data_IF_699491288570
#
_entry.id   IF_699491288570
#
_cell.length_a   1.000
_cell.length_b   1.000
_cell.length_c   1.000
_cell.angle_alpha   90.00
_cell.angle_beta   90.00
_cell.angle_gamma   90.00
#
_symmetry.space_group_name_H-M   'P 1'
#
loop_
_entity.id
_entity.type
_entity.pdbx_description
1 polymer ?
#
# COMPACT_ATOMS: atom_id res chain seq x y z
N UNK A 1 10.68 -6.57 16.02
CA UNK A 1 9.40 -5.84 16.50
C UNK A 1 9.06 -4.63 15.72
N UNK A 2 9.64 -3.50 15.24
CA UNK A 2 8.46 -2.59 15.09
C UNK A 2 8.07 -2.43 13.51
N UNK A 3 8.93 -3.22 12.70
CA UNK A 3 8.11 -3.72 11.49
C UNK A 3 7.09 -4.69 11.83
N UNK A 4 7.20 -5.24 12.58
CA UNK A 4 5.57 -6.17 13.13
C UNK A 4 4.53 -5.48 12.80
N UNK A 5 4.35 -4.62 13.71
CA UNK A 5 3.41 -3.37 14.43
C UNK A 5 3.06 -2.18 13.26
N UNK A 6 4.30 -1.82 12.89
CA UNK A 6 3.84 -1.08 11.61
C UNK A 6 3.43 -1.60 10.60
N UNK A 7 3.59 -3.11 10.02
CA UNK A 7 3.37 -3.59 9.31
C UNK A 7 1.69 -4.40 9.39
N UNK A 8 1.56 -4.32 10.63
CA UNK A 8 0.01 -4.92 10.90
C UNK A 8 -0.83 -4.09 11.11
N UNK A 9 -0.66 -2.48 11.29
CA UNK A 9 -1.59 -1.36 11.40
C UNK A 9 -1.22 -1.35 9.80
N UNK A 10 -0.49 -1.17 9.63
CA UNK A 10 -0.25 -0.36 8.07
C UNK A 10 -1.16 -1.67 6.70
N UNK A 11 -1.29 -2.59 6.98
CA UNK A 11 -1.81 -4.13 6.73
C UNK A 11 -3.06 -3.74 6.49
N UNK A 12 -3.89 -3.80 8.03
CA UNK A 12 -5.15 -3.48 7.94
C UNK A 12 -6.29 -2.20 7.64
N UNK A 13 -5.14 -1.03 7.59
CA UNK A 13 -5.21 0.04 6.59
C UNK A 13 -5.65 -0.23 5.23
N UNK A 14 -4.46 -1.31 4.61
CA UNK A 14 -4.75 -1.25 3.04
C UNK A 14 -5.53 -2.38 2.20
N UNK A 15 -5.92 -2.93 3.55
CA UNK A 15 -7.62 -3.61 2.78
C UNK A 15 -8.57 -2.41 2.42
N UNK A 16 -8.56 -1.09 3.30
CA UNK A 16 -9.66 -0.47 3.36
C UNK A 16 -9.15 0.82 2.21
N UNK A 17 -7.90 0.87 1.85
CA UNK A 17 -7.24 2.38 1.25
C UNK A 17 -7.02 1.76 -0.01
N UNK A 18 -7.21 2.97 -0.77
CA UNK A 18 -6.16 2.72 -2.15
C UNK A 18 -4.78 3.38 -1.86
N UNK A 19 -3.36 2.63 -2.05
CA UNK A 19 -2.14 3.00 -1.95
C UNK A 19 -2.12 4.02 -3.29
N UNK A 20 -2.31 5.10 -3.00
CA UNK A 20 -1.19 6.42 -3.20
C UNK A 20 0.24 6.56 -3.21
N UNK A 21 0.26 7.35 -4.31
CA UNK A 21 2.10 7.81 -4.44
C UNK A 21 2.53 8.37 -3.10
N UNK A 22 1.51 9.06 -3.24
CA UNK A 22 1.88 9.98 -1.87
C UNK A 22 1.94 9.11 -0.24
N UNK A 23 1.24 8.41 -0.41
CA UNK A 23 1.27 7.53 0.46
C UNK A 23 2.71 6.49 0.61
N UNK A 24 3.05 6.08 -0.29
CA UNK A 24 4.49 5.39 -0.65
C UNK A 24 5.65 6.22 -0.25
N UNK A 25 5.38 7.63 -0.64
CA UNK A 25 6.46 8.48 0.10
C UNK A 25 6.52 9.13 1.47
N UNK A 26 5.61 8.79 1.86
CA UNK A 26 5.97 8.86 3.11
C UNK A 26 5.77 7.56 4.66
N UNK A 27 6.12 6.47 3.50
CA UNK A 27 6.24 5.02 4.25
C UNK A 27 8.01 4.93 4.32
N UNK A 28 8.22 5.31 2.90
CA UNK A 28 9.79 5.02 3.60
C UNK A 28 10.91 6.14 4.57
N UNK A 29 10.54 7.62 4.78
CA UNK A 29 10.94 8.01 5.25
C UNK A 29 10.85 7.58 7.31
N UNK A 30 9.43 7.13 7.00
CA UNK A 30 8.60 6.79 8.37
C UNK A 30 9.33 5.81 8.96
N UNK A 31 10.17 4.72 7.93
CA UNK A 31 10.45 3.39 8.19
C UNK A 31 12.14 3.95 8.91
N UNK A 32 12.40 4.88 8.30
CA UNK A 32 13.75 5.53 8.81
C UNK A 32 13.22 5.98 10.11
N UNK A 33 12.76 7.30 10.33
CA UNK A 33 12.37 7.91 11.30
C UNK A 33 11.90 6.70 12.76
N UNK A 34 11.43 5.69 12.33
CA UNK A 34 11.26 4.75 13.76
C UNK A 34 12.58 4.01 13.63
N UNK A 35 13.44 3.89 12.93
CA UNK A 35 14.75 2.96 12.95
C UNK A 35 15.78 4.28 14.18
N UNK A 36 15.77 5.33 13.56
CA UNK A 36 16.42 6.68 14.52
C UNK A 36 16.10 6.67 15.73
N UNK A 37 14.62 6.40 16.08
CA UNK A 37 14.01 6.36 17.67
C UNK A 37 14.25 5.22 18.16
N UNK A 38 15.10 4.33 17.42
CA UNK A 38 15.32 2.88 18.55
C UNK A 38 16.35 3.61 19.29
N UNK A 39 16.86 3.14 20.32
CA UNK A 39 18.06 3.45 21.39
C UNK A 39 19.29 3.28 21.14
N UNK A 40 19.49 1.99 20.09
CA UNK A 40 20.65 1.23 19.56
C UNK A 40 21.27 2.34 18.39
N UNK A 41 20.60 2.96 17.98
CA UNK A 41 21.04 4.05 16.81
C UNK A 41 20.96 5.48 17.08
N UNK A 42 20.97 6.55 17.94
CA UNK A 42 20.42 7.60 18.56
C UNK A 42 21.47 8.56 17.63
N UNK A 43 22.95 8.33 17.51
CA UNK A 43 23.61 8.65 16.99
C UNK A 43 24.35 8.38 15.61
N UNK A 44 23.64 7.69 15.17
CA UNK A 44 24.32 7.23 13.69
C UNK A 44 23.35 7.44 12.13
N UNK A 45 24.44 8.00 11.18
CA UNK A 45 24.12 8.13 10.34
C UNK A 45 22.87 7.20 9.48
N UNK A 46 22.34 7.66 8.91
CA UNK A 46 21.28 6.85 7.81
C UNK A 46 21.76 5.24 7.27
N UNK A 47 22.97 5.31 6.78
CA UNK A 47 24.04 4.52 6.32
C UNK A 47 24.27 3.40 7.41
N UNK A 48 24.81 4.19 8.47
CA UNK A 48 25.49 2.96 9.72
C UNK A 48 23.81 2.52 10.41
N UNK A 49 22.59 3.18 10.17
CA UNK A 49 21.16 3.09 10.94
C UNK A 49 21.07 1.87 10.09
N UNK A 50 21.29 1.25 8.90
CA UNK A 50 20.93 0.16 7.55
C UNK A 50 21.80 -0.61 8.15
N UNK A 51 23.55 -0.28 8.35
CA UNK A 51 24.38 -1.87 8.90
C UNK A 51 24.10 -2.14 10.23
N UNK A 52 23.57 -1.60 11.14
CA UNK A 52 23.47 -1.82 12.32
C UNK A 52 22.41 -2.53 12.47
N UNK A 53 21.24 -2.55 11.64
CA UNK A 53 20.30 -3.55 11.87
C UNK A 53 20.65 -4.87 10.51
N UNK A 54 21.61 -4.60 9.77
CA UNK A 54 21.44 -5.41 8.95
C UNK A 54 20.21 -6.06 7.85
N UNK A 55 19.82 -4.76 7.57
CA UNK A 55 18.67 -5.04 6.61
C UNK A 55 18.00 -3.82 5.68
N UNK A 56 17.57 -4.29 4.37
CA UNK A 56 17.17 -2.68 3.88
C UNK A 56 15.86 -2.77 4.03
N UNK A 57 15.26 -1.41 3.31
CA UNK A 57 14.18 -0.61 3.92
C UNK A 57 13.23 -1.95 3.04
N UNK A 58 12.22 -2.60 3.93
CA UNK A 58 11.78 -3.72 3.36
C UNK A 58 10.09 -3.29 3.38
N UNK A 59 9.64 -2.51 4.04
CA UNK A 59 8.36 -2.12 4.51
C UNK A 59 7.35 -1.59 3.30
N UNK A 60 7.62 -0.72 2.69
CA UNK A 60 7.08 -0.62 1.47
C UNK A 60 7.07 -1.71 0.47
N UNK A 61 8.06 -2.55 0.50
CA UNK A 61 7.78 -3.76 -0.42
C UNK A 61 7.20 -4.70 0.08
N UNK A 62 7.19 -4.84 1.22
CA UNK A 62 5.98 -6.05 1.77
C UNK A 62 4.76 -5.52 1.95
N UNK A 63 4.29 -4.20 2.01
CA UNK A 63 2.90 -3.75 1.59
C UNK A 63 2.74 -3.52 -0.04
N UNK A 64 3.32 -3.46 -0.38
CA UNK A 64 3.16 -4.04 -2.02
C UNK A 64 3.01 -5.14 -2.40
N UNK A 65 4.01 -5.79 -1.88
CA UNK A 65 3.88 -7.23 -1.95
C UNK A 65 2.15 -8.04 -1.14
N UNK A 66 2.22 -7.60 0.02
CA UNK A 66 0.72 -8.64 0.23
C UNK A 66 -0.55 -7.52 -0.09
N UNK A 67 -0.67 -6.39 -0.56
CA UNK A 67 -1.51 -5.75 -1.53
C UNK A 67 -1.76 -6.54 -2.40
N UNK A 68 -0.68 -6.98 -3.59
CA UNK A 68 -1.36 -7.86 -4.42
C UNK A 68 -1.51 -8.91 -4.74
N UNK A 69 -0.67 -9.83 -3.06
CA UNK A 69 -1.21 -10.98 -2.94
C UNK A 69 -2.50 -11.18 -2.73
N UNK A 70 -3.14 -10.24 -1.96
CA UNK A 70 -4.53 -9.76 -1.67
C UNK A 70 -5.50 -9.64 -2.61
N UNK A 71 -5.16 -8.65 -3.49
CA UNK A 71 -6.07 -8.12 -4.86
C UNK A 71 -6.16 -9.93 -5.57
N UNK A 72 -4.75 -10.85 -5.81
CA UNK A 72 -5.05 -11.94 -5.90
C UNK A 72 -5.98 -13.11 -5.66
N UNK A 73 -6.17 -12.95 -4.40
CA UNK A 73 -6.85 -13.71 -3.77
C UNK A 73 -8.70 -12.91 -4.13
N UNK A 74 -8.59 -11.93 -4.69
CA UNK A 74 -10.16 -11.68 -4.25
C UNK A 74 -10.38 -12.17 -6.08
N UNK A 75 -9.19 -11.66 -7.17
CA UNK A 75 -9.72 -12.68 -8.55
C UNK A 75 -9.78 -13.81 -8.54
N UNK A 76 -9.36 -14.30 -7.87
CA UNK A 76 -9.16 -15.57 -8.26
C UNK A 76 -10.27 -16.54 -7.02
N UNK A 77 -10.84 -15.91 -6.20
CA UNK A 77 -12.10 -16.24 -5.07
C UNK A 77 -13.33 -16.19 -5.60
N UNK A 78 -14.12 -17.15 -6.14
CA UNK A 78 -15.60 -17.06 -6.32
C UNK A 78 -16.16 -16.11 -5.62
N UNK A 79 -16.07 -16.36 -4.18
CA UNK A 79 -16.59 -15.84 -2.86
C UNK A 79 -16.69 -14.21 -2.83
N UNK A 80 -15.45 -13.67 -3.95
CA UNK A 80 -15.68 -11.94 -3.91
C UNK A 80 -16.11 -11.75 -5.19
N UNK A 81 -16.95 -12.43 -5.68
CA UNK A 81 -17.35 -11.74 -6.99
C UNK A 81 -17.97 -10.19 -7.53
N UNK A 82 -18.53 -9.42 -6.09
CA UNK A 82 -19.38 -8.12 -6.06
C UNK A 82 -17.68 -7.22 -6.31
N UNK A 83 -16.43 -7.53 -5.21
CA UNK A 83 -15.47 -6.79 -5.34
C UNK A 83 -14.64 -6.83 -6.57
N UNK A 84 -14.70 -8.43 -7.35
CA UNK A 84 -14.31 -8.06 -8.50
C UNK A 84 -14.90 -7.67 -9.52
N UNK A 85 -16.08 -7.21 -9.99
CA UNK A 85 -17.00 -6.42 -10.36
C UNK A 85 -16.82 -5.36 -10.25
N UNK A 86 -16.14 -4.46 -9.17
CA UNK A 86 -16.04 -3.36 -8.46
C UNK A 86 -14.28 -3.35 -9.22
N UNK A 87 -13.30 -3.69 -8.88
CA UNK A 87 -12.37 -4.17 -9.76
C UNK A 87 -11.93 -3.72 -10.72
N UNK A 88 -12.96 -4.49 -11.56
CA UNK A 88 -13.06 -4.71 -13.23
C UNK A 88 -13.64 -3.39 -13.66
N UNK A 89 -14.36 -2.50 -13.00
CA UNK A 89 -15.09 -1.66 -13.38
C UNK A 89 -16.42 -1.54 -14.29
N UNK A 90 -16.75 -3.26 -13.67
CA UNK A 90 -18.16 -3.94 -14.53
C UNK A 90 -18.95 -3.31 -13.38
N UNK A 91 -19.35 -2.40 -12.92
CA UNK A 91 -20.33 -2.05 -12.36
C UNK A 91 -21.37 -1.63 -13.54
N UNK A 92 -22.53 -2.61 -13.66
CA UNK A 92 -23.95 -2.08 -14.81
C UNK A 92 -24.62 -0.36 -13.88
N UNK A 93 -23.76 0.44 -14.21
CA UNK A 93 -24.15 1.58 -14.34
C UNK A 93 -24.86 2.14 -15.92
N UNK A 94 -26.17 2.46 -16.07
CA UNK A 94 -26.52 3.25 -17.30
C UNK A 94 -25.34 4.24 -18.09
N UNK A 95 -24.21 3.96 -18.56
CA UNK A 95 -23.63 5.39 -19.29
C UNK A 95 -24.54 6.04 -19.41
N UNK A 96 -24.22 7.20 -18.65
CA UNK A 96 -25.20 8.31 -18.92
C UNK A 96 -24.70 8.65 -20.52
N UNK A 97 -25.71 8.33 -21.29
CA UNK A 97 -25.77 9.22 -23.03
C UNK A 97 -25.00 10.73 -23.45
N UNK A 98 -23.94 10.63 -23.80
CA UNK A 98 -23.09 11.73 -24.04
C UNK A 98 -23.80 13.08 -24.57
N UNK A 99 -23.84 14.15 -24.18
CA UNK A 99 -24.24 15.39 -24.70
C UNK A 99 -24.11 15.42 -26.44
N UNK A 100 -25.52 15.79 -27.06
CA UNK A 100 -25.35 15.67 -28.39
C UNK A 100 -24.48 17.11 -28.59
N UNK A 101 -23.74 16.76 -29.52
CA UNK A 101 -23.13 17.72 -30.62
C UNK A 101 -24.44 18.10 -31.54
N UNK A 102 -25.15 19.30 -31.50
CA UNK A 102 -26.00 19.80 -32.61
C UNK A 102 -25.12 20.37 -33.67
N UNK A 103 -24.89 19.68 -34.53
CA UNK A 103 -23.63 20.67 -35.77
C UNK A 103 -24.68 21.44 -36.03
N UNK A 104 -24.53 22.97 -35.97
CA UNK A 104 -25.04 23.79 -36.73
C UNK A 104 -24.26 23.85 -38.14
#
# INVERSE_FOLDING_TARGET
MVNCYVCSVLLYSAEVWTLKVSMMNKIEPLEMWVYRRMPLTASKTNKEVLRSINKDRELLKTVKHRKMSYLGHIVRGSRYKILQLILKGKIEGRRGIGRKQVLG
#
